data_IF_614050179188
#
_entry.id   IF_614050179188
#
_cell.length_a   1.000
_cell.length_b   1.000
_cell.length_c   1.000
_cell.angle_alpha   90.00
_cell.angle_beta   90.00
_cell.angle_gamma   90.00
#
_symmetry.space_group_name_H-M   'P 1'
#
loop_
_entity.id
_entity.type
_entity.pdbx_description
1 polymer ?
#
# COMPACT_ATOMS: atom_id res chain seq x y z
N UNK A 1 -49.93 -35.34 -35.83
CA UNK A 1 -50.85 -34.59 -36.46
C UNK A 1 -50.15 -33.43 -37.41
N UNK A 2 -50.53 -33.09 -38.26
CA UNK A 2 -50.17 -32.40 -39.58
C UNK A 2 -51.21 -31.10 -39.23
N UNK A 3 -51.31 -29.82 -39.05
CA UNK A 3 -52.33 -29.01 -39.42
C UNK A 3 -51.02 -27.38 -39.34
N UNK A 4 -50.02 -27.36 -40.48
CA UNK A 4 -50.65 -26.23 -41.74
C UNK A 4 -50.75 -24.53 -41.37
N UNK A 5 -49.59 -23.80 -41.67
CA UNK A 5 -49.29 -22.25 -42.14
C UNK A 5 -50.65 -21.50 -42.15
N UNK A 6 -50.30 -20.39 -41.94
CA UNK A 6 -50.82 -19.00 -42.64
C UNK A 6 -49.71 -17.86 -42.94
N UNK A 7 -49.02 -17.52 -43.66
CA UNK A 7 -48.61 -16.48 -44.08
C UNK A 7 -49.25 -15.46 -44.36
N UNK A 8 -48.68 -14.57 -43.00
CA UNK A 8 -49.12 -13.29 -43.88
C UNK A 8 -48.04 -12.09 -43.50
N UNK A 9 -47.44 -11.26 -45.06
CA UNK A 9 -46.65 -10.20 -45.03
C UNK A 9 -47.14 -9.39 -44.82
N UNK A 10 -46.65 -8.62 -44.02
CA UNK A 10 -46.55 -6.62 -44.34
C UNK A 10 -45.58 -6.30 -43.87
N UNK A 11 -44.54 -6.21 -44.85
CA UNK A 11 -42.97 -4.99 -44.29
C UNK A 11 -43.86 -3.91 -44.30
N UNK A 12 -42.84 -2.74 -43.66
CA UNK A 12 -42.49 -1.89 -43.90
C UNK A 12 -41.69 -1.11 -43.32
N UNK A 13 -40.42 -0.60 -43.47
CA UNK A 13 -39.44 0.10 -42.86
C UNK A 13 -39.91 1.21 -41.76
N UNK A 14 -39.20 1.46 -40.88
CA UNK A 14 -38.88 2.91 -40.43
C UNK A 14 -37.49 2.71 -39.20
N UNK A 15 -36.37 2.85 -39.60
CA UNK A 15 -35.03 3.07 -39.19
C UNK A 15 -35.41 4.41 -38.01
N UNK A 16 -35.87 3.94 -37.06
CA UNK A 16 -35.41 5.20 -35.94
C UNK A 16 -33.93 4.36 -35.12
N UNK A 17 -32.64 5.25 -35.91
CA UNK A 17 -31.77 5.05 -35.18
C UNK A 17 -31.63 6.25 -34.22
N UNK A 18 -32.58 5.97 -32.34
CA UNK A 18 -32.48 6.79 -31.99
C UNK A 18 -30.85 6.82 -31.55
N UNK A 19 -30.49 8.03 -31.58
CA UNK A 19 -28.98 8.28 -30.89
C UNK A 19 -29.30 8.10 -29.23
N UNK A 20 -28.45 7.02 -28.68
CA UNK A 20 -28.25 6.95 -27.49
C UNK A 20 -27.70 8.15 -27.24
N UNK A 21 -27.51 9.49 -26.60
CA UNK A 21 -27.21 10.52 -26.12
C UNK A 21 -26.47 9.72 -25.53
N UNK A 22 -25.07 9.64 -25.40
CA UNK A 22 -24.22 9.72 -24.58
C UNK A 22 -23.84 10.94 -24.37
N UNK A 23 -24.12 10.57 -22.78
CA UNK A 23 -23.89 12.14 -21.87
C UNK A 23 -22.56 12.50 -21.80
N UNK A 24 -22.05 13.49 -23.17
CA UNK A 24 -20.81 14.02 -22.79
C UNK A 24 -20.83 14.48 -21.18
N UNK A 25 -19.81 13.33 -20.33
CA UNK A 25 -19.13 13.90 -19.12
C UNK A 25 -18.06 14.89 -19.92
N UNK A 26 -18.96 15.89 -19.34
CA UNK A 26 -17.82 17.15 -19.46
C UNK A 26 -16.30 16.87 -18.75
N UNK A 27 -15.34 16.74 -19.52
CA UNK A 27 -13.89 16.41 -18.62
C UNK A 27 -14.19 17.82 -17.98
N UNK A 28 -13.99 17.12 -16.84
CA UNK A 28 -13.74 18.06 -15.71
C UNK A 28 -12.52 19.10 -15.90
N UNK A 29 -12.82 19.87 -15.49
CA UNK A 29 -12.19 21.22 -15.67
C UNK A 29 -11.12 21.10 -15.03
N UNK A 30 -10.01 21.11 -15.34
CA UNK A 30 -8.39 21.20 -14.80
C UNK A 30 -8.56 22.19 -13.62
N UNK A 31 -8.95 22.15 -12.65
CA UNK A 31 -8.54 22.46 -11.44
C UNK A 31 -7.05 22.42 -11.01
N UNK A 32 -6.87 23.11 -10.83
CA UNK A 32 -5.61 22.77 -10.90
C UNK A 32 -5.04 22.42 -9.08
N UNK A 33 -4.38 21.09 -9.03
CA UNK A 33 -3.98 20.94 -7.72
C UNK A 33 -3.25 21.64 -7.14
N UNK A 34 -3.81 21.99 -5.91
CA UNK A 34 -2.89 22.57 -5.04
C UNK A 34 -1.84 22.15 -4.90
N UNK A 35 -0.70 22.71 -5.56
CA UNK A 35 1.16 21.97 -4.86
C UNK A 35 0.45 20.96 -3.81
N UNK A 36 0.92 19.48 -3.74
CA UNK A 36 0.99 18.68 -2.71
C UNK A 36 1.79 19.40 -1.73
N UNK A 37 1.12 19.59 -0.78
CA UNK A 37 2.19 20.32 0.67
C UNK A 37 3.42 19.49 0.80
N UNK A 38 4.15 19.61 0.79
CA UNK A 38 5.65 19.05 1.40
C UNK A 38 5.39 18.57 2.57
N UNK A 39 5.57 17.49 2.91
CA UNK A 39 5.48 16.69 4.34
C UNK A 39 6.80 16.83 4.78
N UNK A 40 6.44 17.15 5.73
CA UNK A 40 8.18 17.52 6.92
C UNK A 40 7.92 16.33 7.57
N UNK A 41 9.78 16.46 7.57
CA UNK A 41 9.81 15.51 9.17
C UNK A 41 11.00 14.41 8.44
N UNK A 42 11.47 14.44 9.56
CA UNK A 42 12.65 12.75 9.05
C UNK A 42 12.01 11.33 8.76
N UNK A 43 11.86 11.30 7.37
CA UNK A 43 11.08 10.22 6.99
C UNK A 43 12.33 8.54 7.49
N UNK A 44 11.69 7.66 7.52
CA UNK A 44 11.76 6.27 7.69
C UNK A 44 11.12 5.34 6.71
N UNK A 45 11.08 4.01 6.25
CA UNK A 45 10.41 2.95 5.72
C UNK A 45 11.12 1.84 6.07
N UNK A 46 10.27 0.64 5.86
CA UNK A 46 10.91 -0.40 6.09
C UNK A 46 9.90 -1.76 4.45
N UNK A 47 10.80 -2.32 3.83
CA UNK A 47 10.49 -2.94 2.79
C UNK A 47 10.23 -4.47 2.77
N UNK A 48 10.25 -5.53 2.59
CA UNK A 48 9.53 -6.68 3.01
C UNK A 48 9.57 -7.30 1.61
N UNK A 49 9.84 -8.89 1.40
CA UNK A 49 9.51 -9.35 0.15
C UNK A 49 9.20 -10.99 0.80
N UNK A 50 7.92 -11.12 1.08
CA UNK A 50 7.28 -12.28 2.00
C UNK A 50 7.80 -13.75 1.51
N UNK A 51 8.14 -14.00 0.03
CA UNK A 51 8.14 -15.31 -0.73
C UNK A 51 9.77 -15.07 0.05
N UNK A 52 10.79 -14.77 -0.26
CA UNK A 52 12.07 -14.65 0.29
C UNK A 52 12.65 -14.28 1.25
N UNK A 53 11.88 -13.95 1.84
CA UNK A 53 12.30 -13.63 3.53
C UNK A 53 13.25 -12.63 3.27
N UNK A 54 13.09 -11.65 2.27
CA UNK A 54 14.54 -10.44 2.19
C UNK A 54 13.69 -8.99 2.93
N UNK A 55 14.48 -8.38 3.71
CA UNK A 55 14.10 -6.96 3.39
C UNK A 55 15.16 -5.98 3.52
N UNK A 56 14.80 -4.80 3.68
CA UNK A 56 15.53 -3.56 3.50
C UNK A 56 14.87 -2.12 4.05
N UNK A 57 15.24 -1.75 4.84
CA UNK A 57 15.06 -0.09 5.89
C UNK A 57 16.16 0.81 5.45
N UNK A 58 15.35 2.37 5.41
CA UNK A 58 16.05 3.25 5.43
C UNK A 58 15.19 4.48 6.54
N UNK A 59 16.03 5.62 6.91
CA UNK A 59 16.09 6.26 8.10
C UNK A 59 16.91 7.45 7.33
N UNK A 60 16.17 8.38 7.85
CA UNK A 60 16.90 9.85 7.40
C UNK A 60 16.49 10.91 6.72
N UNK A 61 15.51 10.13 5.97
CA UNK A 61 15.38 10.79 4.37
C UNK A 61 14.15 12.04 5.05
N UNK A 62 14.61 13.31 4.16
CA UNK A 62 13.87 14.66 3.87
C UNK A 62 12.25 14.11 3.00
N UNK A 63 12.47 13.29 2.25
CA UNK A 63 11.41 12.95 1.73
C UNK A 63 10.50 11.86 1.79
N UNK A 64 9.34 11.50 2.12
CA UNK A 64 8.54 9.58 2.20
C UNK A 64 8.93 9.29 1.22
N UNK A 65 8.74 10.11 -0.04
CA UNK A 65 9.23 8.76 -1.07
C UNK A 65 10.22 8.50 -1.25
N UNK A 66 11.38 9.17 -0.85
CA UNK A 66 12.69 9.12 -0.59
C UNK A 66 13.33 7.72 0.08
N UNK A 67 12.52 8.05 1.37
CA UNK A 67 12.88 6.82 2.13
C UNK A 67 12.45 5.46 1.68
N UNK A 68 11.28 5.46 1.18
CA UNK A 68 10.52 4.48 0.67
C UNK A 68 11.37 3.77 -0.85
N UNK A 69 11.72 4.77 -1.36
CA UNK A 69 12.40 3.91 -2.89
C UNK A 69 13.96 3.09 -2.17
N UNK A 70 14.30 3.88 -1.16
CA UNK A 70 15.75 3.27 -0.50
C UNK A 70 15.51 2.17 0.36
N UNK A 71 14.60 2.31 0.51
CA UNK A 71 14.26 0.96 1.79
C UNK A 71 13.93 -0.34 0.36
N UNK A 72 13.00 -0.24 -0.52
CA UNK A 72 12.91 -1.14 -1.61
C UNK A 72 14.08 -1.47 -2.24
N UNK A 73 15.05 -0.78 -2.50
CA UNK A 73 16.01 -0.95 -3.11
C UNK A 73 17.18 -1.81 -2.21
N UNK A 74 16.67 -1.38 -0.87
CA UNK A 74 18.01 -2.44 0.19
C UNK A 74 17.14 -3.70 0.19
N UNK A 75 16.11 -3.60 -0.14
CA UNK A 75 15.11 -4.69 0.18
C UNK A 75 15.82 -5.88 -0.94
N UNK A 76 15.68 -5.53 -2.92
CA UNK A 76 16.04 -6.13 -4.29
C UNK A 76 17.06 -6.17 -3.89
N UNK A 77 18.47 -5.10 -3.13
CA UNK A 77 19.97 -5.13 -3.54
C UNK A 77 20.08 -7.10 -2.12
N UNK A 78 18.84 -7.32 -0.98
CA UNK A 78 19.19 -8.28 -0.11
C UNK A 78 18.76 -9.43 -0.91
N UNK A 79 18.32 -9.56 -2.36
CA UNK A 79 17.78 -10.35 -3.08
C UNK A 79 16.41 -10.94 -2.36
N UNK A 80 15.37 -9.86 -2.79
CA UNK A 80 14.10 -9.99 -2.36
C UNK A 80 13.49 -9.31 -3.86
N UNK A 81 12.75 -10.84 -4.56
CA UNK A 81 12.04 -10.37 -6.05
C UNK A 81 10.86 -9.93 -5.93
N UNK A 82 9.60 -9.62 -4.56
CA UNK A 82 8.72 -9.39 -4.46
C UNK A 82 8.88 -8.70 -3.33
N UNK A 83 9.71 -7.73 -3.08
CA UNK A 83 9.81 -6.47 -2.20
C UNK A 83 8.31 -5.37 -2.33
N UNK A 84 7.88 -4.92 -0.92
CA UNK A 84 7.30 -4.12 -1.04
C UNK A 84 7.33 -2.87 0.05
N UNK A 85 6.86 -1.91 0.37
CA UNK A 85 7.01 -1.42 1.33
C UNK A 85 5.76 -1.46 2.34
N UNK A 86 6.19 -2.14 3.65
CA UNK A 86 5.01 -2.78 4.69
C UNK A 86 5.24 -1.63 5.79
N UNK A 87 5.73 -0.54 6.18
CA UNK A 87 5.87 0.40 7.12
C UNK A 87 6.91 1.73 6.71
N UNK A 88 5.65 2.92 6.48
CA UNK A 88 6.69 4.06 6.86
C UNK A 88 6.11 4.57 7.25
N UNK A 89 6.93 5.53 8.32
CA UNK A 89 6.84 6.29 9.34
C UNK A 89 7.53 7.51 9.42
N UNK A 90 7.14 8.90 10.19
CA UNK A 90 8.06 9.68 10.30
C UNK A 90 8.24 10.29 12.03
N UNK A 91 9.20 11.08 11.68
CA UNK A 91 9.59 11.75 13.25
C UNK A 91 9.50 13.46 13.21
N UNK A 92 9.34 14.18 13.86
CA UNK A 92 9.69 15.72 14.04
C UNK A 92 11.21 15.85 13.32
N UNK A 93 11.64 16.81 12.49
CA UNK A 93 12.65 17.10 12.12
C UNK A 93 13.11 18.07 13.37
N UNK A 94 11.79 19.00 14.04
CA UNK A 94 11.91 20.21 15.06
C UNK A 94 10.61 19.73 15.94
N UNK A 95 10.92 19.62 17.10
CA UNK A 95 9.19 19.58 17.73
C UNK A 95 8.19 20.14 18.17
N UNK A 96 8.48 21.47 17.19
CA UNK A 96 7.27 22.68 16.64
C UNK A 96 6.68 22.33 15.06
N UNK A 97 7.31 21.27 13.98
CA UNK A 97 7.38 21.24 12.74
C UNK A 97 5.88 20.48 12.36
N UNK A 98 4.76 20.35 13.14
CA UNK A 98 3.71 20.15 12.52
C UNK A 98 3.23 20.43 10.83
N UNK A 99 3.36 19.84 10.15
CA UNK A 99 2.96 20.20 9.02
C UNK A 99 1.30 20.54 8.30
N UNK A 100 0.87 19.58 9.49
CA UNK A 100 -0.61 19.74 9.61
C UNK A 100 -1.21 18.32 8.30
N UNK A 101 -0.74 17.91 7.76
CA UNK A 101 -0.81 16.65 6.92
C UNK A 101 -1.87 15.61 7.31
N UNK A 102 -1.80 15.39 8.38
CA UNK A 102 -2.55 14.44 9.30
C UNK A 102 -1.86 12.97 9.77
N UNK A 103 -0.70 12.88 8.82
CA UNK A 103 0.06 11.74 9.20
C UNK A 103 1.13 11.67 10.53
N UNK A 104 0.84 10.35 11.05
CA UNK A 104 1.29 10.12 13.01
C UNK A 104 2.91 10.31 12.86
N UNK A 105 3.06 11.59 13.71
CA UNK A 105 4.21 11.54 14.24
C UNK A 105 4.92 10.01 14.96
N UNK A 106 4.53 8.95 14.29
CA UNK A 106 5.70 7.97 15.39
C UNK A 106 6.64 7.22 14.52
N UNK A 107 7.77 7.40 15.58
CA UNK A 107 9.14 7.37 15.27
C UNK A 107 9.71 6.20 15.15
N UNK A 108 9.16 5.09 15.33
CA UNK A 108 9.87 3.63 15.21
C UNK A 108 8.94 3.25 14.36
N UNK A 109 9.45 1.95 13.66
CA UNK A 109 9.12 1.12 13.10
C UNK A 109 9.69 -0.45 12.98
N UNK A 110 8.91 -1.39 13.23
CA UNK A 110 9.52 -2.66 13.44
C UNK A 110 8.92 -3.81 11.87
N UNK A 111 9.61 -4.88 11.76
CA UNK A 111 9.22 -6.24 11.12
C UNK A 111 9.54 -7.10 12.20
N UNK A 112 8.35 -8.19 11.91
CA UNK A 112 8.63 -9.19 12.41
C UNK A 112 8.04 -10.53 11.60
N UNK A 113 8.66 -11.47 11.53
CA UNK A 113 8.73 -12.70 10.77
C UNK A 113 8.49 -13.87 11.53
N UNK A 114 7.63 -15.15 11.64
CA UNK A 114 7.39 -16.33 12.23
C UNK A 114 8.45 -17.02 11.34
N UNK A 115 8.69 -18.29 11.94
CA UNK A 115 9.42 -19.24 11.27
C UNK A 115 9.02 -20.15 9.93
N UNK A 116 9.26 -19.81 8.89
CA UNK A 116 8.75 -20.46 7.59
C UNK A 116 8.31 -22.04 7.81
N UNK A 117 7.46 -22.61 7.56
CA UNK A 117 6.75 -23.86 7.55
C UNK A 117 6.73 -24.39 6.26
N UNK A 118 7.32 -25.82 5.97
CA UNK A 118 7.07 -26.05 4.71
C UNK A 118 5.92 -26.34 4.24
N UNK A 119 6.40 -25.93 2.49
CA UNK A 119 4.84 -25.60 1.85
C UNK A 119 3.99 -24.41 2.39
N UNK A 120 4.34 -23.29 2.98
CA UNK A 120 3.29 -22.54 3.86
C UNK A 120 3.94 -20.84 3.37
N UNK A 121 3.42 -19.71 3.09
CA UNK A 121 3.97 -18.45 4.12
C UNK A 121 4.47 -18.37 5.67
N UNK A 122 5.24 -17.76 5.10
CA UNK A 122 5.41 -17.85 7.05
C UNK A 122 4.91 -16.14 7.19
N UNK A 123 3.91 -16.29 8.34
CA UNK A 123 3.30 -15.33 9.12
C UNK A 123 4.14 -14.39 9.10
N UNK A 124 4.06 -12.74 9.10
CA UNK A 124 4.51 -11.63 9.31
C UNK A 124 3.64 -9.90 9.84
N UNK A 125 4.65 -9.38 10.73
CA UNK A 125 3.48 -8.76 10.69
C UNK A 125 4.86 -6.75 10.31
N UNK A 126 4.32 -5.86 10.57
CA UNK A 126 5.06 -4.45 10.41
C UNK A 126 4.03 -3.53 10.97
N UNK A 127 4.44 -2.57 11.75
CA UNK A 127 3.91 -1.43 13.17
C UNK A 127 4.69 -0.43 13.41
N UNK A 128 3.89 0.37 13.72
CA UNK A 128 5.04 2.02 13.88
C UNK A 128 3.88 2.31 15.52
N UNK A 129 5.18 2.75 16.01
CA UNK A 129 4.86 3.63 17.25
C UNK A 129 5.58 4.37 17.91
N UNK A 130 5.26 5.17 18.96
CA UNK A 130 6.18 6.33 19.42
C UNK A 130 7.80 5.94 20.11
N UNK A 131 7.47 4.55 20.85
CA UNK A 131 8.67 3.98 21.43
C UNK A 131 9.20 2.56 20.65
N UNK A 132 10.48 2.52 20.30
CA UNK A 132 11.44 0.60 19.82
C UNK A 132 10.31 -0.32 20.61
N UNK A 133 9.80 0.06 21.93
CA UNK A 133 9.37 -1.29 22.59
C UNK A 133 7.77 -1.47 22.17
N UNK A 134 6.93 -0.26 21.93
CA UNK A 134 5.56 0.05 21.47
C UNK A 134 5.13 -0.68 20.11
N UNK A 135 6.51 -0.33 19.37
CA UNK A 135 6.62 -0.79 17.76
C UNK A 135 6.71 -2.24 17.43
N UNK A 136 7.91 -3.09 18.47
CA UNK A 136 8.36 -4.09 18.72
C UNK A 136 6.94 -4.84 18.98
N UNK A 137 5.98 -4.58 20.18
CA UNK A 137 5.45 -5.26 20.76
C UNK A 137 3.84 -5.35 19.83
N UNK A 138 3.34 -4.20 19.52
CA UNK A 138 2.50 -4.18 18.10
C UNK A 138 2.53 -5.10 17.15
N UNK A 139 3.68 -5.13 16.71
CA UNK A 139 4.36 -6.05 15.46
C UNK A 139 4.57 -7.61 15.84
N UNK A 140 4.49 -7.64 16.97
CA UNK A 140 4.90 -9.58 17.26
C UNK A 140 3.61 -9.56 17.08
N UNK A 141 2.45 -8.60 18.08
CA UNK A 141 1.29 -8.74 18.20
C UNK A 141 0.05 -9.43 17.15
N UNK A 142 0.43 -7.95 15.82
CA UNK A 142 0.14 -8.81 14.14
C UNK A 142 0.41 -9.96 13.83
N UNK A 143 1.77 -10.17 13.59
CA UNK A 143 2.43 -10.91 13.06
C UNK A 143 1.67 -12.68 13.53
N UNK A 144 1.74 -12.80 14.98
CA UNK A 144 1.47 -13.95 15.91
C UNK A 144 -0.41 -13.86 15.49
N UNK A 145 -1.13 -13.25 15.23
CA UNK A 145 -2.73 -13.58 15.10
C UNK A 145 -2.79 -14.61 14.51
N UNK A 146 -2.16 -15.28 13.91
CA UNK A 146 -2.11 -16.82 12.95
C UNK A 146 -1.91 -17.66 13.86
N UNK A 147 -1.11 -17.05 14.94
CA UNK A 147 -0.94 -18.92 15.98
C UNK A 147 0.29 -19.18 16.16
N UNK A 148 1.53 -18.66 14.89
CA UNK A 148 2.77 -18.98 14.80
C UNK A 148 3.41 -18.01 15.41
N UNK A 149 4.81 -18.20 16.15
CA UNK A 149 5.40 -17.47 17.25
C UNK A 149 6.20 -17.17 15.85
N UNK A 150 6.93 -15.38 16.57
CA UNK A 150 7.52 -14.56 15.33
C UNK A 150 8.17 -13.87 16.09
N UNK A 151 9.30 -13.55 15.79
CA UNK A 151 10.59 -13.02 16.35
C UNK A 151 10.57 -11.68 15.31
N UNK A 152 10.85 -10.24 16.03
CA UNK A 152 11.38 -9.04 15.47
C UNK A 152 12.92 -9.79 14.08
N UNK A 153 12.39 -9.17 12.98
CA UNK A 153 13.39 -9.15 12.23
C UNK A 153 14.00 -7.67 12.27
N UNK A 154 12.98 -6.88 12.11
CA UNK A 154 14.10 -5.38 11.83
C UNK A 154 13.46 -4.63 12.76
N UNK A 155 14.02 -3.37 13.39
CA UNK A 155 13.65 -2.45 13.95
C UNK A 155 14.28 -1.04 13.64
N UNK A 156 14.12 0.15 13.29
CA UNK A 156 14.53 1.26 12.79
C UNK A 156 13.30 2.38 13.73
N UNK A 157 14.25 3.45 13.99
CA UNK A 157 13.31 4.75 15.05
C UNK A 157 14.21 6.30 14.05
N UNK A 158 13.61 7.09 14.04
CA UNK A 158 13.64 8.04 12.84
C UNK A 158 14.61 9.49 14.05
#
# INVERSE_FOLDING_TARGET
>A
MRVNSAIAAIGMLLLCAGRLGAADLAPAADVPEPPAQEERGIWAAIAYSSPDEKHGFFWGADKRQEAMDIALKHCQNAGGGSCAVVSVFRNHRHWDDDDNTGFPYKHCGALAVGEKPEGRLTSWGAETAQTRRDAEDLTLQACERNGQKCKIREWVCT
#
